data_IF_466801496506
#
_entry.id   IF_466801496506
#
_cell.length_a   1.000
_cell.length_b   1.000
_cell.length_c   1.000
_cell.angle_alpha   90.00
_cell.angle_beta   90.00
_cell.angle_gamma   90.00
#
_symmetry.space_group_name_H-M   'P 1'
#
loop_
_entity.id
_entity.type
_entity.pdbx_description
1 polymer ?
#
# COMPACT_ATOMS: atom_id res chain seq x y z
N UNK A 1 -3.80 8.97 -16.46
CA UNK A 1 -2.59 8.43 -17.13
C UNK A 1 -1.65 10.34 -15.90
N UNK A 2 -0.57 9.40 -15.40
CA UNK A 2 0.47 10.56 -15.06
C UNK A 2 2.28 10.08 -15.55
N UNK A 3 3.02 11.08 -15.30
CA UNK A 3 4.38 10.97 -15.37
C UNK A 3 4.93 10.66 -14.06
N UNK A 4 5.66 9.07 -13.37
CA UNK A 4 5.93 9.43 -12.48
C UNK A 4 7.46 9.29 -12.57
N UNK A 5 8.26 10.65 -12.06
CA UNK A 5 9.67 10.59 -11.94
C UNK A 5 10.53 10.64 -10.99
N UNK A 6 11.37 9.48 -10.39
CA UNK A 6 12.17 9.88 -9.17
C UNK A 6 13.12 9.10 -9.14
N UNK A 7 13.66 9.06 -7.84
CA UNK A 7 14.98 7.93 -7.39
C UNK A 7 13.81 6.19 -7.02
N UNK A 8 14.75 5.46 -7.50
CA UNK A 8 13.79 3.90 -7.41
C UNK A 8 14.64 3.37 -6.84
N UNK A 9 14.20 2.65 -5.76
CA UNK A 9 14.95 1.40 -4.76
C UNK A 9 14.18 -0.19 -5.58
N UNK A 10 15.12 -0.69 -6.12
CA UNK A 10 14.18 -2.11 -6.60
C UNK A 10 14.13 -2.95 -5.64
N UNK A 11 15.14 -2.92 -4.65
CA UNK A 11 14.73 -4.02 -3.50
C UNK A 11 13.46 -3.44 -2.57
N UNK A 12 13.42 -2.37 -2.69
CA UNK A 12 11.74 -1.86 -1.80
C UNK A 12 10.43 -1.72 -2.56
N UNK A 13 11.01 -1.80 -4.15
CA UNK A 13 10.40 -1.66 -4.99
C UNK A 13 9.00 -0.17 -5.19
N UNK A 14 9.56 0.48 -4.70
CA UNK A 14 9.53 1.90 -4.16
C UNK A 14 10.37 3.26 -4.68
N UNK A 15 9.72 4.37 -4.69
CA UNK A 15 10.41 5.40 -4.92
C UNK A 15 10.42 6.08 -3.75
N UNK A 16 12.02 6.57 -3.88
CA UNK A 16 12.56 7.05 -1.95
C UNK A 16 12.52 8.81 -2.61
N UNK A 17 12.77 9.58 -1.38
CA UNK A 17 13.16 10.64 -1.54
C UNK A 17 14.57 10.58 -1.41
N UNK A 18 15.82 11.64 -2.43
CA UNK A 18 17.04 11.31 -2.40
C UNK A 18 17.02 12.92 -2.06
N UNK A 19 17.53 13.45 -0.70
CA UNK A 19 18.00 14.79 -0.48
C UNK A 19 19.21 15.42 -1.60
N UNK A 20 19.91 14.36 -1.61
CA UNK A 20 21.00 14.36 -2.62
C UNK A 20 21.01 14.63 -3.72
N UNK A 21 20.10 14.36 -4.59
CA UNK A 21 19.73 14.55 -6.05
C UNK A 21 20.82 13.39 -6.33
N UNK A 22 21.71 12.66 -5.77
CA UNK A 22 23.03 12.04 -7.01
C UNK A 22 22.26 10.31 -6.63
N UNK A 23 23.09 10.10 -7.90
CA UNK A 23 23.10 8.48 -8.39
C UNK A 23 23.72 7.60 -7.22
N UNK A 24 24.59 8.14 -6.70
CA UNK A 24 25.38 7.30 -5.46
C UNK A 24 24.67 6.85 -4.29
N UNK A 25 23.52 8.30 -4.12
CA UNK A 25 22.58 7.90 -2.50
C UNK A 25 22.17 6.33 -2.47
N UNK A 26 22.65 5.86 -1.35
CA UNK A 26 22.08 3.96 -1.47
C UNK A 26 20.74 4.22 -0.58
N UNK A 27 19.59 3.49 -0.69
CA UNK A 27 18.68 3.12 0.18
C UNK A 27 19.02 2.79 1.64
N UNK A 28 18.67 3.59 2.39
CA UNK A 28 18.41 3.39 4.19
C UNK A 28 18.49 1.88 4.08
N UNK A 29 17.41 0.81 3.76
CA UNK A 29 17.05 -0.38 3.88
C UNK A 29 17.99 -1.45 3.02
N UNK A 30 18.27 -1.16 1.73
CA UNK A 30 19.10 -2.31 1.18
C UNK A 30 20.49 -2.38 0.91
N UNK A 31 20.92 -0.39 1.59
CA UNK A 31 22.15 -0.32 1.40
C UNK A 31 22.84 0.05 -0.45
N UNK A 32 21.72 -0.15 -1.30
CA UNK A 32 22.29 -0.52 -2.99
C UNK A 32 21.74 1.32 -3.60
N UNK A 33 23.10 1.42 -4.80
CA UNK A 33 22.07 2.71 -5.05
C UNK A 33 20.78 3.12 -5.64
N UNK A 34 20.17 4.18 -5.60
CA UNK A 34 19.13 4.12 -6.43
C UNK A 34 18.97 4.33 -7.59
N UNK A 35 17.97 3.99 -8.31
CA UNK A 35 17.87 4.22 -9.71
C UNK A 35 17.10 5.70 -10.15
N UNK A 36 17.65 6.62 -11.27
CA UNK A 36 16.60 7.43 -11.63
C UNK A 36 15.15 6.48 -12.29
N UNK A 37 14.24 6.02 -12.49
CA UNK A 37 12.91 6.36 -12.82
C UNK A 37 12.09 7.42 -13.78
N UNK A 38 11.57 7.73 -15.13
CA UNK A 38 10.79 8.07 -15.30
C UNK A 38 10.08 6.79 -15.89
N UNK A 39 8.35 6.83 -15.43
CA UNK A 39 7.54 6.19 -16.25
C UNK A 39 6.23 6.53 -16.74
N UNK A 40 5.30 6.41 -17.54
CA UNK A 40 4.11 6.84 -17.61
C UNK A 40 3.17 5.78 -16.80
N UNK A 41 2.29 6.14 -15.79
CA UNK A 41 2.05 5.04 -15.21
C UNK A 41 0.46 5.60 -14.67
N UNK A 42 -0.69 4.65 -14.41
CA UNK A 42 -1.79 4.71 -14.08
C UNK A 42 -1.60 4.84 -12.44
N UNK A 43 -2.19 6.35 -11.93
CA UNK A 43 -2.34 6.85 -10.95
C UNK A 43 -4.39 6.37 -9.83
N UNK A 44 -4.01 6.19 -8.53
CA UNK A 44 -4.78 5.95 -7.99
C UNK A 44 -4.97 7.60 -7.14
N UNK A 45 -5.87 8.26 -7.39
CA UNK A 45 -6.29 9.65 -6.49
C UNK A 45 -6.49 9.47 -5.22
N UNK A 46 -5.64 9.14 -4.33
CA UNK A 46 -5.56 8.75 -2.94
C UNK A 46 -6.11 10.13 -2.41
N UNK A 47 -5.43 11.35 -2.95
CA UNK A 47 -5.75 12.66 -2.22
C UNK A 47 -6.82 13.28 -2.07
N UNK A 48 -8.20 12.51 -3.42
CA UNK A 48 -9.97 12.48 -2.99
C UNK A 48 -10.01 12.34 -1.33
N UNK A 49 -9.05 11.04 -1.24
CA UNK A 49 -10.01 10.45 0.29
C UNK A 49 -9.35 10.56 1.34
N UNK A 50 -8.70 12.22 1.66
CA UNK A 50 -8.02 12.63 2.48
C UNK A 50 -8.72 13.18 3.92
N UNK A 51 -10.12 13.63 3.40
CA UNK A 51 -10.82 13.62 4.46
C UNK A 51 -11.50 12.09 5.14
N UNK A 52 -12.22 11.24 4.82
CA UNK A 52 -12.41 9.69 4.63
C UNK A 52 -11.20 9.41 5.86
N UNK A 53 -9.99 9.26 5.26
CA UNK A 53 -9.03 9.14 6.08
C UNK A 53 -9.21 9.37 7.33
N UNK A 54 -8.51 10.64 7.28
CA UNK A 54 -8.27 11.45 8.44
C UNK A 54 -9.55 11.23 9.46
N UNK A 55 -10.59 10.87 9.02
CA UNK A 55 -12.16 10.29 9.94
C UNK A 55 -11.77 8.90 10.33
N UNK A 56 -10.80 8.36 9.49
CA UNK A 56 -11.28 6.55 10.24
C UNK A 56 -9.81 6.47 11.05
N UNK A 57 -9.02 7.09 10.49
CA UNK A 57 -7.42 6.91 11.56
C UNK A 57 -7.59 7.99 13.23
N UNK A 58 -8.84 8.85 13.07
CA UNK A 58 -8.99 8.92 14.32
C UNK A 58 -9.75 8.56 14.93
N UNK A 59 -10.30 7.27 14.88
CA UNK A 59 -11.21 6.49 15.79
C UNK A 59 -10.62 5.75 16.55
N UNK A 60 -11.14 5.79 18.03
CA UNK A 60 -9.83 5.44 18.97
C UNK A 60 -9.24 3.65 18.96
N UNK A 61 -9.82 3.04 18.38
CA UNK A 61 -9.46 1.62 18.33
C UNK A 61 -9.01 1.32 16.49
N UNK A 62 -8.74 2.23 15.76
CA UNK A 62 -8.59 1.76 14.16
C UNK A 62 -6.96 1.43 13.84
N UNK A 63 -6.49 1.78 14.96
CA UNK A 63 -5.01 1.42 14.74
C UNK A 63 -4.05 1.26 16.13
N UNK A 64 -3.70 0.56 16.16
CA UNK A 64 -2.87 -0.25 17.23
C UNK A 64 -1.82 -0.26 17.23
N UNK A 65 -0.79 -0.32 17.71
CA UNK A 65 -0.83 0.71 19.18
C UNK A 65 -0.42 2.17 18.95
N UNK A 66 -0.65 3.20 19.58
CA UNK A 66 -0.73 4.48 19.75
C UNK A 66 0.50 4.89 19.01
N UNK A 67 1.58 4.61 19.46
CA UNK A 67 2.71 4.91 18.66
C UNK A 67 2.33 4.79 16.93
N UNK A 68 1.61 3.95 16.88
CA UNK A 68 1.68 3.42 15.39
C UNK A 68 0.25 4.45 14.64
N UNK A 69 -0.52 4.64 15.18
CA UNK A 69 -1.40 5.45 15.61
C UNK A 69 -0.59 6.71 15.11
N UNK A 70 -0.12 7.46 15.78
CA UNK A 70 0.68 8.44 15.43
C UNK A 70 1.35 8.84 14.08
N UNK A 71 2.34 7.83 14.07
CA UNK A 71 2.98 7.73 13.23
C UNK A 71 2.25 8.22 11.70
N UNK A 72 0.83 7.40 11.71
CA UNK A 72 -0.03 7.72 10.78
C UNK A 72 -1.05 9.05 10.49
N UNK A 73 -0.99 9.40 11.78
CA UNK A 73 -1.37 10.95 11.86
C UNK A 73 -1.02 11.75 11.26
N UNK A 74 0.68 11.39 11.69
CA UNK A 74 1.36 12.64 10.78
C UNK A 74 2.14 12.81 9.71
N UNK A 75 1.46 10.91 9.30
CA UNK A 75 2.02 10.78 7.91
C UNK A 75 0.68 11.89 7.12
N UNK A 76 -0.51 11.63 7.23
CA UNK A 76 -1.80 12.00 6.63
C UNK A 76 -1.63 13.39 6.51
N UNK A 77 -1.45 13.84 8.10
CA UNK A 77 -1.79 15.60 8.26
C UNK A 77 -0.66 16.41 7.29
N UNK A 78 0.60 15.74 6.17
CA UNK A 78 1.17 16.39 5.40
C UNK A 78 0.70 16.67 4.06
N UNK A 79 -1.06 15.67 4.22
CA UNK A 79 -1.50 15.73 2.45
C UNK A 79 -0.88 14.56 1.59
N UNK A 80 -1.82 13.57 1.57
CA UNK A 80 -1.73 12.58 0.95
C UNK A 80 -1.54 12.93 -0.60
N UNK A 81 -1.03 11.83 -1.56
CA UNK A 81 -0.90 12.00 -2.51
C UNK A 81 -1.18 11.26 -3.10
N UNK A 82 -1.24 11.42 -4.84
CA UNK A 82 -1.72 10.74 -5.45
C UNK A 82 -0.68 9.03 -5.48
N UNK A 83 -0.65 7.76 -5.76
CA UNK A 83 0.43 6.97 -6.46
C UNK A 83 0.26 5.98 -7.53
N UNK A 84 1.03 6.04 -7.85
CA UNK A 84 0.88 4.80 -9.39
C UNK A 84 0.58 3.69 -8.83
N UNK A 85 -0.27 2.99 -9.53
CA UNK A 85 -0.79 1.81 -9.47
C UNK A 85 -0.73 0.83 -10.54
N UNK A 86 0.27 1.38 -11.29
CA UNK A 86 0.77 0.64 -12.78
C UNK A 86 2.16 0.38 -12.86
N UNK A 87 2.96 -0.35 -13.81
CA UNK A 87 4.24 -0.40 -13.87
C UNK A 87 3.72 -0.68 -15.29
N UNK A 88 5.19 -0.60 -16.40
CA UNK A 88 5.31 0.01 -17.63
C UNK A 88 6.44 -1.51 -18.25
N UNK A 89 7.66 -1.55 -17.21
CA UNK A 89 8.73 -2.48 -17.44
C UNK A 89 8.84 -3.24 -16.77
N UNK A 90 7.78 -4.18 -16.15
CA UNK A 90 7.78 -5.58 -15.52
C UNK A 90 7.03 -6.36 -16.76
N UNK A 91 7.85 -7.47 -16.96
CA UNK A 91 7.45 -8.67 -17.80
C UNK A 91 6.27 -9.55 -17.04
N UNK A 92 6.33 -9.42 -15.71
CA UNK A 92 5.46 -10.44 -15.06
C UNK A 92 4.80 -9.44 -14.40
N UNK A 93 2.88 -10.34 -13.96
CA UNK A 93 2.17 -9.42 -13.31
C UNK A 93 0.86 -9.46 -14.11
N UNK A 94 -0.38 -9.47 -12.99
CA UNK A 94 -1.81 -8.80 -13.43
C UNK A 94 -1.41 -7.65 -14.68
N UNK A 95 -1.66 -8.11 -16.01
CA UNK A 95 -2.31 -6.81 -16.75
C UNK A 95 -3.11 -5.91 -16.79
N UNK A 96 -3.12 -4.81 -16.37
CA UNK A 96 -4.08 -3.53 -16.53
C UNK A 96 -4.95 -3.72 -17.82
N UNK A 97 -6.60 -3.94 -17.65
CA UNK A 97 -7.30 -4.16 -18.46
C UNK A 97 -7.46 -2.83 -19.54
N UNK A 98 -7.58 -2.77 -20.77
CA UNK A 98 -7.63 -1.78 -21.33
C UNK A 98 -5.82 -0.90 -21.72
N UNK A 99 -5.00 -1.69 -21.34
CA UNK A 99 -4.03 -0.96 -21.06
C UNK A 99 -2.69 -2.01 -21.32
N UNK A 100 -2.40 -2.70 -22.76
CA UNK A 100 -1.46 -3.66 -23.02
C UNK A 100 0.09 -3.35 -22.54
N UNK A 101 0.61 -2.09 -22.16
CA UNK A 101 2.09 -2.61 -21.74
C UNK A 101 2.00 -2.12 -20.02
N UNK A 102 0.76 -2.62 -19.21
CA UNK A 102 1.04 -1.76 -17.77
C UNK A 102 0.61 -3.05 -17.21
N UNK A 103 1.23 -3.55 -15.98
CA UNK A 103 1.24 -4.71 -15.37
C UNK A 103 0.63 -3.51 -14.00
N UNK A 104 -0.32 -4.52 -12.69
CA UNK A 104 -0.45 -3.76 -11.53
C UNK A 104 0.61 -3.61 -10.69
N UNK A 105 0.63 -2.57 -9.71
CA UNK A 105 1.86 -2.40 -8.81
C UNK A 105 1.15 -3.31 -7.62
N UNK A 106 2.76 -4.22 -7.72
CA UNK A 106 2.56 -5.44 -6.53
C UNK A 106 1.48 -4.94 -5.38
N UNK A 107 1.62 -3.72 -4.60
CA UNK A 107 0.97 -3.41 -3.63
C UNK A 107 -0.64 -2.96 -3.76
N UNK A 108 -0.49 -3.07 -5.00
CA UNK A 108 -2.38 -2.91 -5.26
C UNK A 108 -2.71 -4.09 -5.18
N UNK A 109 -2.10 -4.82 -5.99
CA UNK A 109 -2.85 -6.39 -6.15
C UNK A 109 -2.92 -6.81 -4.75
N UNK A 110 -1.33 -6.97 -3.78
CA UNK A 110 -1.47 -7.65 -3.04
C UNK A 110 -2.51 -7.54 -1.86
N UNK A 111 -3.07 -6.00 -1.64
CA UNK A 111 -4.00 -5.80 -0.88
C UNK A 111 -5.47 -6.42 -1.39
N UNK A 112 -5.49 -6.52 -2.16
CA UNK A 112 -7.00 -6.81 -3.23
C UNK A 112 -6.85 -8.73 -2.41
N UNK A 113 -6.13 -9.12 -2.33
CA UNK A 113 -5.98 -10.56 -1.92
C UNK A 113 -6.63 -11.24 -0.46
N UNK A 114 -6.67 -9.94 0.42
CA UNK A 114 -7.63 -10.45 1.80
C UNK A 114 -8.89 -10.10 1.64
N UNK A 115 -9.45 -9.68 0.16
CA UNK A 115 -10.97 -9.59 -0.48
C UNK A 115 -10.89 -11.09 -0.55
N UNK A 116 -10.17 -11.64 -1.83
CA UNK A 116 -10.24 -12.51 -2.94
C UNK A 116 -9.89 -13.77 -1.93
N UNK A 117 -9.27 -13.60 -1.16
CA UNK A 117 -9.24 -15.30 -0.16
C UNK A 117 -10.35 -15.78 0.49
N UNK A 118 -10.88 -14.32 1.01
CA UNK A 118 -12.44 -14.94 1.97
C UNK A 118 -13.63 -15.27 0.73
N UNK A 119 -13.39 -15.31 -0.60
CA UNK A 119 -14.59 -15.58 -1.47
C UNK A 119 -14.55 -16.71 -1.60
N UNK A 120 -15.95 -16.99 -1.39
CA UNK A 120 -16.65 -19.10 -0.82
C UNK A 120 -16.52 -19.42 -2.02
N UNK A 121 -15.79 -19.32 -3.07
CA UNK A 121 -15.92 -19.55 -4.74
C UNK A 121 -14.28 -19.21 -5.10
N UNK A 122 -13.86 -20.38 -5.31
CA UNK A 122 -12.33 -20.53 -6.03
C UNK A 122 -12.39 -19.74 -7.76
N UNK A 123 -13.95 -20.47 -8.19
CA UNK A 123 -13.90 -20.25 -9.77
C UNK A 123 -14.60 -19.07 -10.07
N UNK A 124 -15.07 -18.56 -9.26
CA UNK A 124 -16.16 -17.19 -9.50
C UNK A 124 -15.79 -16.11 -8.03
N UNK A 125 -14.90 -15.46 -8.47
CA UNK A 125 -14.46 -13.96 -7.61
C UNK A 125 -15.14 -12.82 -7.56
N UNK A 126 -16.24 -12.41 -6.57
CA UNK A 126 -16.97 -11.47 -6.77
C UNK A 126 -17.30 -10.62 -5.18
N UNK A 127 -17.26 -9.30 -5.39
CA UNK A 127 -17.33 -8.10 -3.92
C UNK A 127 -18.44 -9.08 -3.16
N UNK A 128 -19.73 -9.52 -3.58
CA UNK A 128 -20.57 -9.67 -2.99
C UNK A 128 -20.35 -11.00 -1.91
N UNK A 129 -19.65 -12.18 -2.77
CA UNK A 129 -19.26 -13.48 -2.04
C UNK A 129 -18.05 -13.17 -1.16
N UNK A 130 -17.23 -12.27 -1.20
CA UNK A 130 -16.52 -11.79 -0.08
C UNK A 130 -17.28 -11.18 1.11
N UNK A 131 -17.85 -10.61 0.95
CA UNK A 131 -18.75 -10.07 1.92
C UNK A 131 -19.29 -11.02 2.38
N UNK A 132 -20.33 -11.98 2.38
CA UNK A 132 -20.86 -13.24 2.66
C UNK A 132 -19.82 -14.14 2.49
N UNK A 133 -18.27 -14.22 2.56
CA UNK A 133 -17.17 -15.17 3.09
C UNK A 133 -16.65 -14.10 4.45
N UNK A 134 -17.31 -13.36 5.29
CA UNK A 134 -17.28 -12.42 6.39
C UNK A 134 -16.29 -11.58 6.11
N UNK A 135 -16.20 -10.36 5.09
CA UNK A 135 -15.85 -9.10 5.17
C UNK A 135 -16.61 -8.29 5.93
N UNK A 136 -16.52 -7.11 6.46
CA UNK A 136 -14.80 -6.90 6.61
C UNK A 136 -14.06 -7.48 7.66
N UNK A 137 -12.96 -7.65 7.32
CA UNK A 137 -11.61 -8.29 8.68
C UNK A 137 -12.02 -7.86 9.93
N UNK A 138 -11.80 -8.08 11.25
CA UNK A 138 -11.75 -7.23 12.41
C UNK A 138 -10.73 -6.62 12.39
N UNK A 139 -9.57 -7.60 12.56
CA UNK A 139 -7.95 -7.06 12.56
C UNK A 139 -7.42 -7.32 11.50
N UNK A 140 -6.72 -6.66 11.19
CA UNK A 140 -5.30 -6.61 10.04
C UNK A 140 -4.16 -6.61 10.93
N UNK A 141 -3.33 -7.77 11.00
CA UNK A 141 -2.14 -7.91 12.04
C UNK A 141 -0.69 -7.87 11.00
N UNK A 142 -0.10 -7.10 11.13
CA UNK A 142 0.90 -6.48 10.59
C UNK A 142 2.15 -5.97 10.81
N UNK A 143 3.35 -6.19 10.17
CA UNK A 143 4.47 -5.47 10.73
C UNK A 143 4.26 -4.01 10.57
N UNK A 144 5.09 -3.47 11.63
CA UNK A 144 5.34 -1.42 10.93
C UNK A 144 5.49 -1.30 9.85
N UNK A 145 6.28 -1.91 9.06
CA UNK A 145 7.09 -1.20 7.75
C UNK A 145 5.69 -1.53 6.48
N UNK A 146 4.45 -1.99 6.41
CA UNK A 146 3.08 -2.38 5.68
C UNK A 146 2.58 -1.28 6.36
N UNK A 147 2.74 -0.65 7.28
CA UNK A 147 1.34 0.19 8.25
C UNK A 147 0.97 1.36 7.21
N UNK A 148 1.25 1.96 6.18
CA UNK A 148 0.84 3.09 5.37
C UNK A 148 -0.17 2.29 4.50
N UNK A 149 0.39 1.06 4.10
CA UNK A 149 -0.45 0.53 2.99
C UNK A 149 -1.66 -0.02 3.90
N UNK A 150 -2.00 -0.65 4.71
CA UNK A 150 -3.11 -0.88 5.45
C UNK A 150 -3.84 -0.34 6.21
N UNK A 151 -3.50 0.73 6.75
CA UNK A 151 -4.08 1.95 7.44
C UNK A 151 -4.20 3.59 6.39
N UNK A 152 -3.89 3.68 5.35
CA UNK A 152 -4.48 4.85 4.66
C UNK A 152 -4.51 4.06 3.23
N UNK A 153 -3.79 3.30 2.32
CA UNK A 153 -4.18 2.88 1.14
C UNK A 153 -4.82 2.29 0.57
N UNK A 154 -4.89 1.52 1.55
CA UNK A 154 -6.30 0.11 1.78
C UNK A 154 -7.53 0.57 1.86
N UNK A 155 -7.72 1.20 2.97
CA UNK A 155 -9.11 1.82 3.58
C UNK A 155 -9.37 2.84 2.28
N UNK A 156 -8.47 3.41 1.57
CA UNK A 156 -9.13 4.28 0.32
C UNK A 156 -9.42 3.53 -0.79
N UNK A 157 -8.70 2.51 -0.98
CA UNK A 157 -8.85 1.26 -2.73
C UNK A 157 -10.51 0.81 -1.84
N UNK A 158 -10.58 0.67 -0.60
CA UNK A 158 -12.31 -0.24 -0.30
C UNK A 158 -13.15 0.72 -0.47
N UNK A 159 -13.17 2.06 -0.03
CA UNK A 159 -14.20 3.23 0.00
C UNK A 159 -14.20 3.62 -1.79
N UNK A 160 -13.18 3.47 -2.46
CA UNK A 160 -13.64 3.55 -3.73
C UNK A 160 -14.40 2.36 -4.36
N UNK A 161 -13.86 1.31 -3.84
CA UNK A 161 -15.03 -0.16 -4.44
C UNK A 161 -16.46 -0.08 -3.57
N UNK A 162 -17.10 0.90 -2.59
CA UNK A 162 -18.50 0.79 -1.49
C UNK A 162 -18.25 0.04 -0.88
N UNK A 163 -16.92 -0.64 -0.31
CA UNK A 163 -16.61 -1.71 0.36
C UNK A 163 -15.87 -1.18 2.15
N UNK A 164 -16.54 -1.57 3.03
CA UNK A 164 -16.28 -1.83 4.63
C UNK A 164 -14.73 -1.51 4.62
N UNK A 165 -14.19 -0.86 5.45
CA UNK A 165 -13.28 -1.07 5.57
C UNK A 165 -12.63 -1.79 6.81
N UNK A 166 -11.41 -2.41 6.99
CA UNK A 166 -11.59 -3.29 8.30
C UNK A 166 -11.69 -2.48 10.18
N UNK A 167 -12.09 -3.10 10.63
CA UNK A 167 -12.40 -2.33 12.04
C UNK A 167 -11.15 -2.11 12.70
N UNK A 168 -9.92 -2.83 12.42
CA UNK A 168 -8.72 -2.68 13.14
C UNK A 168 -7.50 -2.52 12.49
N UNK A 169 -6.55 -1.74 12.77
CA UNK A 169 -4.85 -2.35 12.11
C UNK A 169 -3.85 -2.21 12.97
N UNK A 170 -3.70 -3.36 13.48
CA UNK A 170 -2.46 -3.90 14.62
C UNK A 170 -0.82 -4.04 13.80
N UNK A 171 -0.38 -3.10 14.49
CA UNK A 171 1.05 -2.63 13.69
C UNK A 171 2.00 -3.40 14.78
N UNK A 172 2.62 -4.63 14.52
CA UNK A 172 3.85 -5.31 15.19
C UNK A 172 4.93 -4.14 15.25
N UNK A 173 5.99 -4.74 16.46
CA UNK A 173 7.69 -4.69 15.85
C UNK A 173 8.19 -5.55 14.85
N UNK A 174 9.53 -5.07 14.57
CA UNK A 174 10.05 -6.27 13.96
C UNK A 174 10.25 -7.74 14.51
N UNK A 175 9.74 -8.95 13.65
CA UNK A 175 10.65 -9.98 14.34
C UNK A 175 11.95 -10.11 14.44
N UNK A 176 12.59 -10.25 15.08
CA UNK A 176 14.41 -10.29 15.33
C UNK A 176 14.40 -11.53 15.75
N UNK A 177 15.62 -12.16 15.18
CA UNK A 177 16.53 -13.09 15.63
C UNK A 177 17.95 -12.46 16.13
N UNK A 178 18.15 -12.81 16.98
CA UNK A 178 19.70 -12.33 17.57
C UNK A 178 19.86 -11.13 17.60
N UNK A 179 19.16 -9.99 17.39
CA UNK A 179 19.07 -8.75 17.32
C UNK A 179 19.37 -8.31 15.93
N UNK A 180 18.72 -9.09 14.88
CA UNK A 180 18.51 -9.15 13.54
C UNK A 180 17.26 -9.02 13.07
N UNK A 181 17.13 -8.50 12.04
CA UNK A 181 15.54 -8.91 11.32
C UNK A 181 15.33 -10.01 10.73
N UNK A 182 14.62 -10.61 11.34
CA UNK A 182 14.10 -11.75 10.46
C UNK A 182 13.21 -11.30 9.80
N UNK A 183 13.46 -11.69 8.37
CA UNK A 183 12.68 -11.38 6.97
C UNK A 183 13.75 -12.24 5.84
#
# INVERSE_FOLDING_TARGET
MGVQKGWYCVGCEEFKDNPENSSTYKCPIHQKNLEWKNEENLFFRLSKYQKEIEKIINEPSFIEPIERKNEIINFVSRGLKDFSISRTNVSWGIPVPGYDNHTFYVWFDALLGYVSAISSDATEHSLEKSINGGWPADVHLIGKDILRFHAVYWPAMLISADMKVPKKVFGHGFLTREGQKNG
#
